data_IF_924186357895
#
_entry.id   IF_924186357895
#
_cell.length_a   1.000
_cell.length_b   1.000
_cell.length_c   1.000
_cell.angle_alpha   90.00
_cell.angle_beta   90.00
_cell.angle_gamma   90.00
#
_symmetry.space_group_name_H-M   'P 1'
#
loop_
_entity.id
_entity.type
_entity.pdbx_description
1 polymer ?
#
# COMPACT_ATOMS: atom_id res chain seq x y z
N UNK A 1 4.91 23.29 50.00
CA UNK A 1 5.11 22.00 49.60
C UNK A 1 4.47 21.32 47.60
N UNK A 2 5.47 21.49 47.28
CA UNK A 2 4.83 21.65 45.70
C UNK A 2 5.31 19.92 45.27
N UNK A 3 4.20 19.06 45.39
CA UNK A 3 4.15 17.85 44.53
C UNK A 3 4.43 17.90 42.91
N UNK A 4 5.83 16.74 42.91
CA UNK A 4 5.81 17.24 41.35
C UNK A 4 5.29 16.27 40.69
N UNK A 5 4.44 16.26 39.58
CA UNK A 5 3.76 15.09 39.09
C UNK A 5 4.53 13.99 38.38
N UNK A 6 4.27 13.20 38.29
CA UNK A 6 4.65 11.79 37.89
C UNK A 6 4.63 11.74 36.25
N UNK A 7 6.01 12.15 35.76
CA UNK A 7 6.47 12.26 34.30
C UNK A 7 6.14 10.70 33.60
N UNK A 8 5.78 10.84 32.51
CA UNK A 8 5.21 10.12 31.91
C UNK A 8 6.43 9.20 30.88
N UNK A 9 6.27 8.00 31.26
CA UNK A 9 7.84 7.05 30.58
C UNK A 9 7.49 6.75 29.37
N UNK A 10 8.78 7.66 28.42
CA UNK A 10 9.01 7.45 27.55
C UNK A 10 9.20 5.83 27.18
N UNK A 11 9.27 5.00 27.40
CA UNK A 11 10.07 4.03 26.78
C UNK A 11 8.84 2.65 27.36
N UNK A 12 7.81 3.36 28.17
CA UNK A 12 6.97 2.44 27.60
C UNK A 12 6.18 1.92 26.20
N UNK A 13 6.13 0.65 26.08
CA UNK A 13 5.61 0.16 24.89
C UNK A 13 4.59 0.83 24.16
N UNK A 14 4.56 1.70 23.07
CA UNK A 14 2.92 2.16 22.64
C UNK A 14 2.65 1.00 22.46
N UNK A 15 1.00 1.33 22.65
CA UNK A 15 0.42 -0.48 22.30
C UNK A 15 -0.10 0.25 20.87
N UNK A 16 0.39 -1.11 19.68
CA UNK A 16 0.15 -0.81 18.64
C UNK A 16 -1.17 -0.09 17.99
N UNK A 17 -1.48 0.67 17.48
CA UNK A 17 -3.14 0.62 17.25
C UNK A 17 -3.77 -0.08 16.88
N UNK A 18 -5.31 -0.16 17.57
CA UNK A 18 -5.83 -1.70 17.30
C UNK A 18 -6.42 -1.44 16.46
N UNK A 19 -6.74 -1.26 15.23
CA UNK A 19 -7.14 -0.83 13.50
C UNK A 19 -7.03 -2.28 13.15
N UNK A 20 -7.90 -2.89 12.89
CA UNK A 20 -8.04 -4.05 11.92
C UNK A 20 -6.85 -4.32 11.08
N UNK A 21 -6.01 -5.15 10.57
CA UNK A 21 -4.99 -5.42 8.98
C UNK A 21 -6.06 -5.12 7.95
N UNK A 22 -5.70 -3.94 7.18
CA UNK A 22 -6.81 -3.68 5.91
C UNK A 22 -6.96 -4.87 4.63
N UNK A 23 -7.80 -5.74 4.66
CA UNK A 23 -8.20 -6.54 3.86
C UNK A 23 -7.33 -6.15 2.48
N UNK A 24 -6.20 -7.95 2.20
CA UNK A 24 -5.64 -7.11 1.02
C UNK A 24 -6.56 -7.32 0.08
N UNK A 25 -7.42 -7.98 -0.49
CA UNK A 25 -8.29 -7.93 -1.98
C UNK A 25 -9.29 -6.86 -2.01
N UNK A 26 -9.68 -5.95 -0.65
CA UNK A 26 -10.67 -4.61 -0.95
C UNK A 26 -9.15 -3.74 -1.53
N UNK A 27 -7.88 -3.51 -1.13
CA UNK A 27 -6.99 -2.94 -1.10
C UNK A 27 -5.92 -3.06 -2.49
N UNK A 28 -6.11 -3.92 -2.90
CA UNK A 28 -5.76 -4.20 -4.39
C UNK A 28 -6.57 -4.21 -5.24
N UNK A 29 -8.03 -3.86 -4.98
CA UNK A 29 -9.19 -3.72 -5.99
C UNK A 29 -8.86 -2.68 -6.20
N UNK A 30 -9.40 -1.50 -4.76
CA UNK A 30 -8.81 0.29 -4.95
C UNK A 30 -7.92 0.18 -5.83
N UNK A 31 -6.49 -0.11 -5.34
CA UNK A 31 -5.26 0.19 -6.30
C UNK A 31 -5.62 0.20 -7.59
N UNK A 32 -5.55 -1.24 -8.02
CA UNK A 32 -6.23 -1.28 -9.59
C UNK A 32 -7.42 -0.15 -10.06
N UNK A 33 -8.54 0.30 -9.29
CA UNK A 33 -9.50 1.11 -9.94
C UNK A 33 -8.39 2.23 -10.11
N UNK A 34 -8.18 2.89 -9.19
CA UNK A 34 -7.08 4.00 -9.23
C UNK A 34 -5.97 4.06 -10.23
N UNK A 35 -5.22 3.03 -10.70
CA UNK A 35 -4.88 2.82 -11.92
C UNK A 35 -5.20 3.38 -13.38
N UNK A 36 -6.26 2.43 -13.11
CA UNK A 36 -7.41 2.42 -14.66
C UNK A 36 -7.96 3.80 -14.94
N UNK A 37 -8.37 4.80 -13.57
CA UNK A 37 -9.32 5.97 -13.35
C UNK A 37 -8.20 7.57 -13.88
N UNK A 38 -6.97 6.81 -13.37
CA UNK A 38 -5.98 7.83 -14.47
C UNK A 38 -5.31 8.11 -15.58
N UNK A 39 -5.84 9.02 -16.42
CA UNK A 39 -5.19 8.54 -17.65
C UNK A 39 -3.65 9.08 -18.14
N UNK A 40 -2.94 9.10 -16.66
CA UNK A 40 -1.35 9.15 -17.19
C UNK A 40 -0.83 8.79 -15.94
N UNK A 41 0.70 8.07 -15.68
CA UNK A 41 0.92 7.52 -15.26
C UNK A 41 1.41 8.30 -13.98
N UNK A 42 0.75 8.04 -12.45
CA UNK A 42 0.45 8.97 -11.48
C UNK A 42 1.87 8.86 -10.73
N UNK A 43 3.44 8.31 -10.98
CA UNK A 43 4.39 7.89 -10.31
C UNK A 43 5.51 8.74 -11.08
N UNK A 44 6.33 9.90 -10.64
CA UNK A 44 7.23 10.76 -11.24
C UNK A 44 8.57 10.10 -11.24
N UNK A 45 8.94 8.94 -11.44
CA UNK A 45 9.74 8.14 -11.59
C UNK A 45 9.16 6.03 -11.47
N UNK A 46 10.33 5.65 -12.95
CA UNK A 46 9.96 4.06 -12.80
C UNK A 46 10.03 3.34 -11.32
N UNK A 47 10.50 4.10 -10.28
CA UNK A 47 11.25 3.20 -9.15
C UNK A 47 9.91 3.17 -8.36
N UNK A 48 9.72 4.44 -8.42
CA UNK A 48 7.98 5.02 -7.85
C UNK A 48 6.96 3.64 -7.97
N UNK A 49 6.72 3.86 -9.20
CA UNK A 49 5.54 2.96 -10.18
C UNK A 49 5.87 0.67 -9.66
N UNK A 50 7.95 0.36 -9.48
CA UNK A 50 8.28 -0.56 -9.13
C UNK A 50 7.39 -0.54 -7.74
N UNK A 51 8.16 0.35 -6.83
CA UNK A 51 7.43 0.09 -5.46
C UNK A 51 5.96 -0.43 -5.39
N UNK A 52 5.19 0.52 -5.95
CA UNK A 52 3.64 0.29 -6.32
C UNK A 52 3.56 -1.71 -6.68
N UNK A 53 4.10 -2.07 -7.64
CA UNK A 53 3.94 -3.52 -8.04
C UNK A 53 4.89 -4.20 -6.95
N UNK A 54 5.52 -3.76 -6.18
CA UNK A 54 6.23 -4.81 -5.13
C UNK A 54 5.14 -4.62 -3.87
N UNK A 55 4.30 -3.56 -3.92
CA UNK A 55 3.40 -3.47 -2.91
C UNK A 55 2.33 -4.75 -3.03
N UNK A 56 1.89 -4.65 -4.48
CA UNK A 56 1.01 -5.36 -5.03
C UNK A 56 1.27 -6.77 -4.33
N UNK A 57 2.36 -7.31 -4.83
CA UNK A 57 2.87 -8.90 -5.23
C UNK A 57 2.78 -9.38 -3.50
N UNK A 58 3.49 -8.29 -2.75
CA UNK A 58 3.70 -8.61 -1.36
C UNK A 58 2.10 -8.34 -0.49
N UNK A 59 1.18 -8.03 -0.67
CA UNK A 59 -0.39 -8.41 -0.39
C UNK A 59 -0.89 -9.43 -0.72
N UNK A 60 -0.46 -9.87 -1.92
CA UNK A 60 -1.13 -10.69 -2.88
C UNK A 60 -0.59 -12.49 -2.25
N UNK A 61 0.63 -12.36 -1.43
CA UNK A 61 1.54 -13.61 -1.38
C UNK A 61 0.89 -14.55 -0.66
N UNK A 62 -0.25 -13.65 0.24
CA UNK A 62 -0.83 -14.29 1.66
C UNK A 62 -2.72 -14.15 1.29
N UNK A 63 -2.93 -13.63 0.45
CA UNK A 63 -4.45 -13.70 0.02
C UNK A 63 -5.26 -14.55 -0.95
N UNK A 64 -4.30 -15.50 -1.73
CA UNK A 64 -4.98 -16.56 -1.74
C UNK A 64 -5.00 -16.21 -3.72
N UNK A 65 -5.47 -17.10 -4.57
CA UNK A 65 -5.83 -16.93 -5.83
C UNK A 65 -6.47 -14.97 -6.75
N UNK A 66 -7.32 -14.80 -5.74
CA UNK A 66 -8.01 -13.52 -6.00
C UNK A 66 -6.89 -12.42 -6.47
N UNK A 67 -6.72 -12.50 -5.15
CA UNK A 67 -5.33 -11.46 -4.93
C UNK A 67 -4.08 -11.38 -5.78
N UNK A 68 -4.04 -12.99 -6.33
CA UNK A 68 -2.86 -12.91 -7.15
C UNK A 68 -3.32 -12.55 -8.62
N UNK A 69 -4.57 -12.77 -8.84
CA UNK A 69 -5.14 -12.06 -10.51
C UNK A 69 -5.70 -10.45 -10.45
N UNK A 70 -5.76 -10.05 -9.21
CA UNK A 70 -5.46 -8.73 -8.86
C UNK A 70 -4.09 -7.94 -9.06
N UNK A 71 -3.38 -8.14 -8.55
CA UNK A 71 -1.70 -7.94 -8.67
C UNK A 71 -1.17 -8.00 -9.81
N UNK A 72 -1.92 -9.18 -10.76
CA UNK A 72 -1.56 -9.59 -11.61
C UNK A 72 -2.10 -7.98 -12.87
N UNK A 73 -3.22 -7.85 -12.66
CA UNK A 73 -3.55 -6.80 -13.10
C UNK A 73 -2.91 -5.66 -13.14
N UNK A 74 -2.94 -5.36 -11.82
CA UNK A 74 -2.07 -4.31 -11.23
C UNK A 74 -0.68 -3.89 -12.12
N UNK A 75 -0.03 -4.59 -12.42
CA UNK A 75 1.15 -4.75 -12.83
C UNK A 75 1.18 -4.94 -14.49
N UNK A 76 0.18 -5.20 -15.58
CA UNK A 76 -0.68 -4.53 -16.77
C UNK A 76 -0.64 -3.65 -16.82
N UNK A 77 -1.29 -2.86 -15.82
CA UNK A 77 -2.19 -1.48 -15.53
C UNK A 77 -0.89 -0.85 -15.82
N UNK A 78 0.10 -0.79 -14.61
CA UNK A 78 1.52 -0.33 -14.37
C UNK A 78 2.28 -0.14 -15.84
N UNK A 79 2.47 -1.11 -16.20
CA UNK A 79 3.60 -1.42 -17.97
C UNK A 79 2.31 -0.39 -18.96
N UNK A 80 0.93 -0.55 -19.02
CA UNK A 80 0.66 -0.17 -20.23
C UNK A 80 0.64 1.76 -19.63
N UNK A 81 0.70 2.26 -18.23
CA UNK A 81 0.79 3.51 -18.10
C UNK A 81 2.30 3.98 -18.25
N UNK A 82 3.42 3.22 -17.69
CA UNK A 82 4.70 3.33 -18.59
C UNK A 82 4.78 3.54 -19.67
N UNK A 83 4.46 2.96 -20.37
CA UNK A 83 4.54 3.15 -22.00
C UNK A 83 3.86 3.96 -22.32
N UNK A 84 3.01 4.70 -21.92
CA UNK A 84 2.64 6.48 -22.59
C UNK A 84 3.90 7.41 -22.30
N UNK A 85 4.77 7.29 -21.38
CA UNK A 85 5.57 8.13 -21.10
C UNK A 85 7.10 8.12 -22.14
N UNK A 86 7.12 6.80 -22.99
CA UNK A 86 7.83 7.10 -23.64
C UNK A 86 7.71 7.51 -25.19
#
# INVERSE_FOLDING_TARGET
MSRVAPQPDLFAPSAPPDRPPPDPIAELAAQLARLRATPAPPWDTASAAMAEEHHAIGLARHAGPEAAALAAAILRETERLLAMTD
#
